data_IF_595784803586
#
_entry.id   IF_595784803586
#
_cell.length_a   1.000
_cell.length_b   1.000
_cell.length_c   1.000
_cell.angle_alpha   90.00
_cell.angle_beta   90.00
_cell.angle_gamma   90.00
#
_symmetry.space_group_name_H-M   'P 1'
#
loop_
_entity.id
_entity.type
_entity.pdbx_description
1 polymer ?
#
# COMPACT_ATOMS: atom_id res chain seq x y z
N UNK A 1 -6.60 59.21 48.49
CA UNK A 1 -7.69 58.86 48.87
C UNK A 1 -8.25 57.48 48.15
N UNK A 2 -8.32 56.67 48.32
CA UNK A 2 -9.54 55.55 48.43
C UNK A 2 -10.24 55.27 46.66
N UNK A 3 -9.74 53.90 46.19
CA UNK A 3 -10.54 53.10 45.89
C UNK A 3 -12.00 52.97 46.23
N UNK A 4 -12.77 52.23 45.23
CA UNK A 4 -13.48 51.26 44.90
C UNK A 4 -14.05 51.11 43.66
N UNK A 5 -14.28 50.21 42.93
CA UNK A 5 -14.19 49.02 42.65
C UNK A 5 -15.85 48.67 42.12
N UNK A 6 -15.63 48.40 40.61
CA UNK A 6 -16.57 47.63 39.77
C UNK A 6 -16.16 46.67 39.01
N UNK A 7 -16.37 45.51 39.10
CA UNK A 7 -15.57 44.24 38.69
C UNK A 7 -16.55 44.29 37.23
N UNK A 8 -15.53 44.12 36.05
CA UNK A 8 -16.41 43.03 34.49
C UNK A 8 -15.92 41.72 35.03
N UNK A 9 -17.33 40.89 34.31
CA UNK A 9 -17.04 39.56 34.19
C UNK A 9 -15.88 39.24 33.23
N UNK A 10 -14.85 38.62 33.24
CA UNK A 10 -13.98 38.03 32.20
C UNK A 10 -14.42 37.48 30.74
N UNK A 11 -14.39 37.53 29.93
CA UNK A 11 -15.26 36.51 28.98
C UNK A 11 -14.32 35.41 28.84
N UNK A 12 -15.06 34.20 29.14
CA UNK A 12 -14.53 32.54 29.39
C UNK A 12 -13.66 32.16 28.43
N UNK A 13 -11.93 31.93 28.60
CA UNK A 13 -11.79 31.16 27.24
C UNK A 13 -12.42 30.08 27.01
N UNK A 14 -12.89 29.91 25.85
CA UNK A 14 -13.87 29.07 25.24
C UNK A 14 -12.44 28.12 24.58
N UNK A 15 -11.81 27.41 25.01
CA UNK A 15 -10.50 26.50 24.72
C UNK A 15 -11.24 25.27 23.80
N UNK A 16 -11.95 25.75 22.64
CA UNK A 16 -12.46 24.87 21.45
C UNK A 16 -10.94 24.14 20.68
N UNK A 17 -10.84 22.91 21.42
CA UNK A 17 -9.89 21.82 20.94
C UNK A 17 -9.79 21.65 19.81
N UNK A 18 -8.54 22.04 18.75
CA UNK A 18 -8.89 21.45 17.70
C UNK A 18 -8.39 19.99 17.07
N UNK A 19 -9.55 19.35 16.99
CA UNK A 19 -9.53 17.97 16.56
C UNK A 19 -8.51 17.92 15.58
N UNK A 20 -7.66 17.18 15.68
CA UNK A 20 -6.54 16.34 14.98
C UNK A 20 -7.30 15.77 13.50
N UNK A 21 -8.24 16.19 13.06
CA UNK A 21 -8.65 15.74 11.79
C UNK A 21 -8.05 15.73 10.47
N UNK A 22 -6.84 16.78 9.49
CA UNK A 22 -6.74 17.60 8.69
C UNK A 22 -5.36 16.80 8.22
N UNK A 23 -4.68 16.05 8.74
CA UNK A 23 -3.52 15.40 8.54
C UNK A 23 -3.52 14.82 7.26
N UNK A 24 -4.57 13.70 7.56
CA UNK A 24 -5.11 12.23 6.77
C UNK A 24 -5.11 12.72 5.22
N UNK A 25 -6.51 13.62 5.37
CA UNK A 25 -6.73 14.89 3.84
C UNK A 25 -5.67 15.09 3.33
N UNK A 26 -4.60 15.79 3.57
CA UNK A 26 -3.42 16.44 3.14
C UNK A 26 -2.60 15.35 3.06
N UNK A 27 -2.22 14.29 3.45
CA UNK A 27 -1.37 13.45 2.41
C UNK A 27 -1.93 12.51 1.78
N UNK A 28 -3.50 12.04 0.98
CA UNK A 28 -4.14 11.53 0.32
C UNK A 28 -4.20 12.69 -0.75
N UNK A 29 -4.22 13.66 -0.55
CA UNK A 29 -3.90 14.49 -1.76
C UNK A 29 -2.59 14.35 -2.29
N UNK A 30 -1.62 14.46 -1.48
CA UNK A 30 -0.11 14.34 -2.24
C UNK A 30 -0.02 12.78 -2.88
N UNK A 31 -0.31 12.13 -2.11
CA UNK A 31 -0.15 10.73 -2.82
C UNK A 31 -1.08 10.68 -4.48
N UNK A 32 -2.51 11.16 -4.37
CA UNK A 32 -2.88 11.26 -5.62
C UNK A 32 -2.47 12.50 -6.27
N UNK A 33 -1.94 12.95 -6.09
CA UNK A 33 -1.34 14.02 -6.97
C UNK A 33 0.04 13.28 -7.33
N UNK A 34 1.17 12.44 -6.56
CA UNK A 34 1.59 12.25 -7.34
C UNK A 34 1.47 11.07 -7.97
N UNK A 35 0.41 10.23 -7.98
CA UNK A 35 0.02 8.96 -8.30
C UNK A 35 0.13 9.41 -10.12
N UNK A 36 -1.06 10.70 -10.31
CA UNK A 36 -1.13 11.48 -11.34
C UNK A 36 -0.24 11.76 -12.03
N UNK A 37 0.75 12.51 -11.80
CA UNK A 37 2.30 12.47 -12.40
C UNK A 37 2.93 11.47 -12.75
N UNK A 38 2.70 10.12 -12.06
CA UNK A 38 3.05 9.37 -13.11
C UNK A 38 2.29 8.42 -13.85
N UNK A 39 1.29 8.35 -13.87
CA UNK A 39 -0.24 7.80 -14.73
C UNK A 39 -0.10 8.74 -16.00
N UNK A 40 0.19 10.37 -15.96
CA UNK A 40 0.61 10.87 -17.12
C UNK A 40 1.83 10.89 -17.80
N UNK A 41 2.63 10.07 -17.08
CA UNK A 41 4.33 10.05 -18.07
C UNK A 41 3.85 8.40 -18.80
N UNK A 42 3.40 7.34 -18.30
CA UNK A 42 2.38 6.45 -18.51
C UNK A 42 1.65 6.79 -20.24
N UNK A 43 0.96 7.45 -19.98
CA UNK A 43 -0.14 7.88 -20.87
C UNK A 43 -1.05 7.56 -21.23
N UNK A 44 -1.73 5.92 -20.12
CA UNK A 44 -2.75 4.93 -20.48
C UNK A 44 -3.78 5.40 -19.94
N UNK A 45 -4.33 6.38 -19.07
CA UNK A 45 -4.87 7.13 -18.34
C UNK A 45 -5.05 8.52 -17.71
N UNK A 46 -6.57 8.80 -17.84
CA UNK A 46 -7.02 10.03 -17.35
C UNK A 46 -6.81 10.39 -16.52
N UNK A 47 -6.06 11.77 -15.31
CA UNK A 47 -6.15 12.18 -14.20
C UNK A 47 -7.51 11.68 -13.15
N UNK A 48 -8.98 12.04 -13.86
CA UNK A 48 -9.79 11.63 -13.35
C UNK A 48 -10.24 9.98 -12.62
N UNK A 49 -9.28 9.41 -13.41
CA UNK A 49 -9.76 7.63 -13.41
C UNK A 49 -8.52 7.12 -12.08
N UNK A 50 -8.19 7.99 -11.52
CA UNK A 50 -7.02 7.93 -10.61
C UNK A 50 -8.01 7.99 -9.34
N UNK A 51 -8.27 6.75 -8.50
CA UNK A 51 -8.61 6.26 -7.15
C UNK A 51 -7.93 5.58 -6.17
N UNK A 52 -8.09 6.03 -5.22
CA UNK A 52 -6.87 5.82 -3.97
C UNK A 52 -8.50 4.58 -3.01
N UNK A 53 -8.33 3.42 -3.23
CA UNK A 53 -9.03 2.47 -2.50
C UNK A 53 -8.03 1.79 -1.11
N UNK A 54 -9.18 1.48 -0.19
CA UNK A 54 -8.51 0.47 0.61
C UNK A 54 -9.50 -1.68 0.76
N UNK A 55 -8.87 -1.98 -0.18
CA UNK A 55 -9.44 -3.14 -0.27
C UNK A 55 -10.36 -4.37 1.23
N UNK A 56 -8.91 -3.82 2.04
CA UNK A 56 -9.17 -4.05 3.81
C UNK A 56 -10.13 -3.58 4.36
N UNK A 57 -10.55 -2.11 4.17
CA UNK A 57 -11.41 -1.26 4.87
C UNK A 57 -12.83 -0.84 3.94
N UNK A 58 -12.68 -1.19 2.33
CA UNK A 58 -13.63 -0.59 2.20
C UNK A 58 -13.92 0.50 1.54
N UNK A 59 -12.74 1.37 2.07
CA UNK A 59 -12.79 2.75 1.36
C UNK A 59 -12.68 3.26 -0.01
N UNK A 60 -13.31 4.18 -0.62
CA UNK A 60 -13.02 4.97 -1.78
C UNK A 60 -13.63 4.24 -3.06
N UNK A 61 -14.51 2.82 -2.46
CA UNK A 61 -15.43 1.66 -3.77
C UNK A 61 -16.42 2.99 -4.15
N UNK A 62 -17.12 3.62 -3.66
CA UNK A 62 -18.40 4.30 -3.83
C UNK A 62 -17.86 4.96 -5.02
N UNK A 63 -17.17 5.91 -5.18
CA UNK A 63 -16.11 6.98 -5.79
C UNK A 63 -16.02 5.59 -7.33
N UNK A 64 -15.14 4.95 -6.64
CA UNK A 64 -14.82 3.82 -8.13
C UNK A 64 -16.53 3.19 -8.56
N UNK A 65 -17.50 2.67 -8.08
CA UNK A 65 -18.74 2.18 -8.90
C UNK A 65 -19.37 3.44 -9.24
N UNK A 66 -19.32 4.64 -8.68
CA UNK A 66 -20.12 5.66 -9.80
C UNK A 66 -19.14 6.00 -11.00
N UNK A 67 -17.53 5.82 -10.72
CA UNK A 67 -17.12 6.02 -12.37
C UNK A 67 -17.53 4.65 -13.03
N UNK A 68 -17.58 3.46 -12.95
CA UNK A 68 -18.00 2.44 -13.37
C UNK A 68 -19.02 2.64 -13.69
N UNK A 69 -19.97 3.01 -13.14
CA UNK A 69 -21.33 3.26 -13.62
C UNK A 69 -21.47 4.14 -15.20
N UNK A 70 -20.82 5.22 -15.14
CA UNK A 70 -20.98 6.24 -16.38
C UNK A 70 -20.03 5.32 -17.65
N UNK A 71 -19.58 4.64 -17.30
CA UNK A 71 -18.60 3.46 -18.42
C UNK A 71 -19.49 2.18 -18.94
N UNK A 72 -20.35 2.13 -18.10
CA UNK A 72 -21.09 1.03 -17.99
C UNK A 72 -22.64 1.04 -18.67
N UNK A 73 -22.54 0.65 -19.91
CA UNK A 73 -23.87 1.41 -20.46
C UNK A 73 -24.65 0.23 -20.62
N UNK A 74 -26.14 0.29 -19.69
CA UNK A 74 -26.72 -0.96 -20.38
C UNK A 74 -27.39 -1.32 -21.97
N UNK A 75 -27.18 -2.16 -22.06
CA UNK A 75 -26.97 -2.86 -23.52
C UNK A 75 -25.94 -2.63 -24.35
N UNK A 76 -24.59 -2.36 -23.82
CA UNK A 76 -23.41 -3.10 -24.56
C UNK A 76 -22.53 -3.50 -23.58
N UNK A 77 -23.36 -4.80 -23.68
CA UNK A 77 -22.23 -5.90 -22.28
C UNK A 77 -20.69 -5.66 -22.54
N UNK A 78 -19.77 -5.65 -21.61
CA UNK A 78 -18.62 -5.61 -21.43
C UNK A 78 -18.12 -5.86 -20.47
N UNK A 79 -16.81 -6.66 -21.01
CA UNK A 79 -15.97 -7.78 -20.07
C UNK A 79 -15.02 -6.47 -19.35
N UNK A 80 -14.77 -6.73 -18.57
CA UNK A 80 -13.90 -5.81 -17.16
C UNK A 80 -13.05 -6.69 -16.69
N UNK A 81 -11.56 -6.39 -17.03
CA UNK A 81 -10.16 -7.12 -16.70
C UNK A 81 -9.45 -6.43 -15.45
N UNK A 82 -9.68 -7.08 -14.31
CA UNK A 82 -8.52 -6.69 -13.40
C UNK A 82 -7.11 -7.19 -13.28
N UNK A 83 -6.34 -6.31 -14.12
CA UNK A 83 -4.90 -6.17 -14.10
C UNK A 83 -3.77 -5.60 -13.06
N UNK A 84 -2.95 -6.18 -13.10
CA UNK A 84 -1.47 -5.57 -12.54
C UNK A 84 -1.04 -6.83 -12.05
N UNK A 85 0.02 -6.55 -10.94
CA UNK A 85 1.50 -7.24 -10.86
C UNK A 85 0.97 -8.48 -9.67
N UNK A 86 1.31 -9.12 -9.36
CA UNK A 86 1.51 -10.36 -8.51
C UNK A 86 2.05 -9.73 -6.82
N UNK A 87 0.94 -9.81 -6.01
CA UNK A 87 0.88 -9.47 -4.77
C UNK A 87 0.29 -8.18 -4.81
N UNK A 88 -0.03 -7.43 -5.89
CA UNK A 88 -0.69 -6.40 -5.86
C UNK A 88 -2.22 -5.96 -4.73
N UNK A 89 -2.51 -7.40 -4.49
CA UNK A 89 -4.02 -6.64 -3.67
C UNK A 89 -4.83 -7.22 -4.93
N UNK A 90 -4.93 -7.99 -5.85
CA UNK A 90 -6.31 -7.33 -7.24
C UNK A 90 -7.09 -8.85 -6.28
N UNK A 91 -6.78 -9.77 -6.30
CA UNK A 91 -7.70 -11.05 -5.60
C UNK A 91 -8.83 -10.23 -4.42
N UNK A 92 -8.36 -9.59 -3.71
CA UNK A 92 -8.54 -9.00 -2.39
C UNK A 92 -9.42 -7.67 -2.89
N UNK A 93 -9.00 -7.07 -3.53
CA UNK A 93 -10.06 -6.02 -4.32
C UNK A 93 -11.10 -6.35 -4.74
N UNK A 94 -10.88 -7.55 -5.79
CA UNK A 94 -12.14 -7.93 -6.57
C UNK A 94 -12.98 -8.44 -5.60
N UNK A 95 -12.88 -9.54 -4.52
CA UNK A 95 -13.90 -10.28 -3.24
C UNK A 95 -14.33 -9.42 -2.47
N UNK A 96 -13.81 -8.12 -2.27
CA UNK A 96 -13.98 -7.12 -1.71
C UNK A 96 -15.01 -6.35 -2.56
N UNK A 97 -14.94 -5.97 -3.94
CA UNK A 97 -15.17 -5.28 -4.38
C UNK A 97 -17.18 -5.93 -5.16
N UNK A 98 -16.57 -7.29 -5.23
CA UNK A 98 -18.23 -8.14 -5.46
C UNK A 98 -18.97 -7.64 -4.09
N UNK A 99 -18.09 -8.32 -2.83
CA UNK A 99 -18.83 -7.78 -1.87
C UNK A 99 -19.84 -6.36 -1.80
N UNK A 100 -19.26 -5.13 -1.99
CA UNK A 100 -19.61 -4.28 -1.51
C UNK A 100 -20.65 -3.57 -2.76
N UNK A 101 -20.65 -4.51 -4.14
CA UNK A 101 -21.55 -4.49 -4.81
C UNK A 101 -22.56 -5.47 -4.47
N UNK A 102 -22.99 -5.88 -3.45
CA UNK A 102 -24.07 -7.10 -3.22
C UNK A 102 -24.41 -8.02 -4.20
N UNK A 103 -23.11 -8.71 -4.92
CA UNK A 103 -23.17 -9.68 -6.41
C UNK A 103 -23.30 -10.77 -5.42
N UNK A 104 -24.26 -11.68 -5.75
CA UNK A 104 -24.50 -12.45 -5.30
C UNK A 104 -25.48 -12.40 -3.54
N UNK A 105 -25.75 -11.75 -3.29
CA UNK A 105 -26.39 -11.44 -2.09
C UNK A 105 -27.75 -10.73 -2.12
N UNK A 106 -29.12 -11.81 -2.48
CA UNK A 106 -30.08 -11.27 -2.34
C UNK A 106 -30.42 -10.58 -0.60
N UNK A 107 -31.20 -9.60 -1.03
CA UNK A 107 -31.55 -9.10 0.44
C UNK A 107 -31.54 -9.70 1.43
N UNK A 108 -30.89 -9.49 2.30
CA UNK A 108 -31.24 -9.29 4.01
C UNK A 108 -29.81 -9.18 4.41
N UNK A 109 -29.24 -7.81 4.73
CA UNK A 109 -28.84 -7.60 5.99
C UNK A 109 -28.80 -6.42 5.93
N UNK A 110 -29.18 -6.42 7.70
CA UNK A 110 -28.73 -5.05 8.68
C UNK A 110 -27.54 -5.80 9.57
N UNK A 111 -27.04 -4.17 9.49
CA UNK A 111 -25.51 -3.88 10.17
C UNK A 111 -24.87 -4.77 11.35
N UNK A 112 -25.80 -6.01 11.63
CA UNK A 112 -25.22 -6.53 12.95
C UNK A 112 -25.39 -8.39 12.41
N UNK A 113 -25.74 -8.89 11.44
CA UNK A 113 -26.14 -9.88 11.11
C UNK A 113 -26.16 -10.15 9.35
N UNK A 114 -25.07 -10.33 8.82
CA UNK A 114 -25.14 -10.18 7.13
C UNK A 114 -25.84 -11.09 6.70
N UNK A 115 -25.87 -12.83 7.55
CA UNK A 115 -26.21 -13.81 7.27
C UNK A 115 -28.28 -14.40 7.39
N UNK A 116 -28.65 -14.34 6.98
CA UNK A 116 -30.13 -14.77 7.79
C UNK A 116 -31.30 -14.02 6.43
N UNK A 117 -32.03 -14.54 5.36
CA UNK A 117 -32.81 -14.61 4.56
C UNK A 117 -32.72 -14.48 3.00
N UNK A 118 -31.94 -15.29 2.28
CA UNK A 118 -32.02 -14.92 1.50
C UNK A 118 -32.97 -16.24 0.84
N UNK A 119 -34.13 -16.08 1.31
CA UNK A 119 -35.52 -16.72 0.75
C UNK A 119 -34.82 -17.38 -0.81
N UNK A 120 -34.83 -18.91 -0.96
CA UNK A 120 -35.29 -19.59 -1.42
C UNK A 120 -35.00 -19.59 -3.46
N UNK A 121 -33.77 -19.33 -3.12
CA UNK A 121 -33.56 -19.29 -4.92
C UNK A 121 -32.11 -20.60 -5.33
N UNK A 122 -32.87 -21.90 -5.85
CA UNK A 122 -31.88 -23.00 -6.44
C UNK A 122 -31.24 -22.15 -7.53
N UNK A 123 -29.65 -21.93 -7.87
CA UNK A 123 -29.06 -21.71 -8.22
C UNK A 123 -27.46 -22.70 -8.02
N UNK A 124 -27.50 -23.42 -9.27
CA UNK A 124 -26.76 -24.72 -9.23
C UNK A 124 -25.38 -24.43 -9.21
N UNK A 125 -24.42 -24.73 -7.55
CA UNK A 125 -23.26 -25.48 -7.54
C UNK A 125 -22.32 -24.50 -8.43
N UNK A 126 -21.48 -23.60 -8.36
CA UNK A 126 -20.17 -23.37 -8.55
C UNK A 126 -19.26 -22.91 -7.33
N UNK A 127 -18.46 -23.96 -6.93
CA UNK A 127 -17.86 -23.92 -5.27
C UNK A 127 -16.36 -22.82 -6.29
N UNK A 128 -16.50 -21.85 -4.69
CA UNK A 128 -14.97 -20.81 -4.55
C UNK A 128 -15.26 -19.98 -3.87
N UNK A 129 -15.41 -19.50 -2.68
CA UNK A 129 -15.06 -19.15 -1.97
C UNK A 129 -13.58 -18.97 -2.24
N UNK A 130 -13.03 -17.40 -2.62
CA UNK A 130 -11.74 -17.10 -3.55
C UNK A 130 -10.95 -17.38 -2.01
N UNK A 131 -9.98 -18.43 -2.26
CA UNK A 131 -9.00 -18.60 -1.32
C UNK A 131 -8.57 -17.21 -0.77
N UNK A 132 -8.16 -16.91 0.54
CA UNK A 132 -7.13 -15.98 1.39
C UNK A 132 -5.97 -17.24 1.29
N UNK A 133 -4.84 -16.78 0.54
CA UNK A 133 -3.42 -17.00 0.61
C UNK A 133 -2.81 -16.15 0.60
N UNK A 134 -2.13 -15.64 1.64
CA UNK A 134 -0.90 -14.09 1.36
C UNK A 134 0.79 -14.93 0.57
N UNK A 135 0.55 -16.00 0.11
CA UNK A 135 1.31 -16.85 -0.63
C UNK A 135 1.09 -16.08 -2.36
N UNK A 136 2.55 -15.61 -3.08
CA UNK A 136 2.57 -15.21 -3.96
C UNK A 136 2.25 -16.52 -5.40
N UNK A 137 1.07 -15.99 -5.76
CA UNK A 137 1.02 -17.14 -7.24
C UNK A 137 -0.99 -17.61 -7.23
N UNK A 138 -1.46 -16.64 -5.85
CA UNK A 138 -2.87 -17.15 -5.73
C UNK A 138 -4.22 -17.44 -7.20
N UNK A 139 -3.73 -16.43 -8.23
CA UNK A 139 -4.45 -16.44 -9.29
C UNK A 139 -3.66 -17.21 -10.30
N UNK A 140 -3.54 -18.63 -10.81
CA UNK A 140 -3.61 -19.46 -11.74
C UNK A 140 -3.86 -18.85 -12.88
N UNK A 141 -5.34 -18.86 -13.23
CA UNK A 141 -6.21 -19.18 -14.06
C UNK A 141 -7.11 -17.34 -13.83
N UNK A 142 -7.90 -17.49 -15.44
CA UNK A 142 -9.10 -16.33 -15.11
C UNK A 142 -10.43 -16.74 -14.16
N UNK A 143 -10.95 -15.91 -13.60
CA UNK A 143 -11.53 -16.51 -12.79
C UNK A 143 -12.91 -15.23 -13.32
N UNK A 144 -14.41 -15.70 -13.77
CA UNK A 144 -15.32 -14.62 -14.37
C UNK A 144 -16.28 -14.43 -13.21
N UNK A 145 -16.67 -13.14 -13.18
CA UNK A 145 -17.71 -13.16 -12.22
C UNK A 145 -18.64 -12.15 -12.91
N UNK A 146 -19.97 -12.99 -13.46
CA UNK A 146 -20.88 -12.47 -14.59
C UNK A 146 -22.08 -11.23 -13.55
N UNK A 147 -21.75 -10.05 -13.67
CA UNK A 147 -22.84 -9.31 -13.41
C UNK A 147 -23.65 -8.60 -13.66
N UNK A 148 -24.77 -7.51 -13.13
CA UNK A 148 -26.23 -7.21 -14.17
C UNK A 148 -26.23 -6.64 -15.73
N UNK A 149 -26.96 -6.94 -16.26
CA UNK A 149 -26.73 -6.53 -17.07
C UNK A 149 -25.33 -7.15 -18.56
N UNK A 150 -25.34 -8.25 -17.85
CA UNK A 150 -24.30 -8.77 -19.11
C UNK A 150 -22.96 -8.69 -19.13
N UNK A 151 -22.84 -7.64 -18.42
CA UNK A 151 -20.95 -7.67 -17.97
C UNK A 151 -20.43 -8.93 -17.13
N UNK A 152 -18.88 -8.33 -17.69
CA UNK A 152 -18.64 -9.77 -16.66
C UNK A 152 -17.06 -9.20 -15.92
N UNK A 153 -17.17 -9.29 -14.85
CA UNK A 153 -15.76 -9.02 -14.10
C UNK A 153 -14.80 -10.04 -14.29
N UNK A 154 -13.63 -10.33 -14.17
CA UNK A 154 -12.60 -10.95 -14.52
C UNK A 154 -11.54 -10.64 -13.98
N UNK A 155 -11.11 -11.61 -12.95
CA UNK A 155 -9.74 -11.11 -12.15
C UNK A 155 -8.60 -12.10 -12.74
N UNK A 156 -7.71 -11.31 -13.43
CA UNK A 156 -6.72 -12.27 -14.22
C UNK A 156 -5.32 -12.29 -13.18
N UNK A 157 -4.51 -13.14 -14.30
CA UNK A 157 -3.67 -13.61 -13.03
C UNK A 157 -2.50 -12.25 -12.84
N UNK A 158 -2.15 -12.30 -11.91
CA UNK A 158 -0.60 -11.37 -11.50
C UNK A 158 -0.04 -11.80 -12.88
N UNK A 159 0.71 -10.15 -13.03
CA UNK A 159 1.78 -10.07 -14.24
C UNK A 159 3.24 -10.17 -13.02
N UNK A 160 3.93 -11.52 -13.15
CA UNK A 160 5.15 -11.62 -12.38
C UNK A 160 6.17 -10.68 -12.69
N UNK A 161 6.43 -9.54 -11.81
CA UNK A 161 7.45 -8.70 -11.92
C UNK A 161 8.80 -8.90 -11.70
N UNK A 162 9.89 -9.37 -11.93
CA UNK A 162 10.66 -10.29 -11.28
C UNK A 162 12.00 -9.37 -10.28
N UNK A 163 11.87 -8.17 -10.86
CA UNK A 163 12.57 -6.90 -9.85
C UNK A 163 12.11 -6.56 -9.24
N UNK A 164 10.51 -7.27 -8.56
CA UNK A 164 9.96 -6.26 -7.17
C UNK A 164 10.14 -6.94 -5.79
N UNK A 165 10.69 -6.77 -4.94
CA UNK A 165 10.95 -7.13 -3.36
C UNK A 165 10.32 -8.32 -2.94
N UNK A 166 8.61 -8.69 -3.48
CA UNK A 166 8.08 -10.03 -2.74
C UNK A 166 8.19 -11.10 -3.98
N UNK A 167 9.24 -11.00 -5.14
CA UNK A 167 9.66 -11.90 -6.18
C UNK A 167 10.89 -12.38 -5.20
N UNK A 168 12.05 -11.09 -5.20
CA UNK A 168 13.21 -11.10 -4.59
C UNK A 168 13.25 -12.17 -3.57
N UNK A 169 12.35 -11.97 -2.43
CA UNK A 169 12.03 -12.81 -1.35
C UNK A 169 11.15 -13.81 -1.45
N UNK A 170 11.97 -15.08 -1.06
CA UNK A 170 11.17 -16.08 -1.80
C UNK A 170 10.26 -16.71 -0.12
N UNK A 171 10.88 -16.46 1.14
CA UNK A 171 10.44 -16.91 2.36
C UNK A 171 8.99 -16.19 2.58
N UNK A 172 8.22 -16.56 2.75
CA UNK A 172 6.62 -16.37 3.74
C UNK A 172 7.06 -15.11 4.50
N UNK A 173 7.89 -15.40 5.58
CA UNK A 173 8.96 -14.96 6.61
C UNK A 173 8.94 -13.47 6.10
N UNK A 174 9.82 -13.44 5.23
CA UNK A 174 10.26 -12.16 4.77
C UNK A 174 9.61 -10.92 3.85
N UNK A 175 9.03 -11.87 3.18
CA UNK A 175 7.08 -10.94 2.48
C UNK A 175 5.70 -10.53 3.43
N UNK A 176 6.23 -11.27 4.25
CA UNK A 176 5.30 -10.84 5.73
C UNK A 176 6.22 -9.71 6.65
N UNK A 177 7.47 -9.75 7.10
CA UNK A 177 8.05 -8.72 7.34
C UNK A 177 8.45 -7.42 6.79
N UNK A 178 8.39 -7.07 5.53
CA UNK A 178 7.71 -6.05 5.00
C UNK A 178 6.42 -5.52 4.86
N UNK A 179 5.58 -6.15 5.14
CA UNK A 179 3.99 -6.14 4.67
C UNK A 179 3.81 -5.09 5.67
N UNK A 180 2.94 -4.02 4.95
CA UNK A 180 2.24 -2.62 5.53
C UNK A 180 0.88 -3.37 6.31
N UNK A 181 0.86 -4.09 7.34
CA UNK A 181 -0.83 -4.46 7.68
C UNK A 181 -1.12 -3.38 8.73
N UNK A 182 -0.60 -2.61 9.17
CA UNK A 182 -0.82 -2.05 10.10
C UNK A 182 -0.40 -0.09 9.79
N UNK A 183 -1.22 0.69 10.25
CA UNK A 183 -0.56 2.14 10.04
C UNK A 183 0.60 2.06 10.45
N UNK A 184 1.97 2.91 9.38
CA UNK A 184 3.47 3.08 9.63
C UNK A 184 3.45 3.99 10.66
N UNK A 185 4.26 3.84 11.53
CA UNK A 185 4.53 4.94 12.40
C UNK A 185 6.31 5.32 11.55
N UNK A 186 6.73 6.03 11.26
CA UNK A 186 8.37 6.93 10.96
C UNK A 186 9.09 6.09 11.95
N UNK A 187 9.90 5.15 11.17
CA UNK A 187 10.85 5.20 11.85
C UNK A 187 12.30 6.49 11.78
N UNK A 188 12.69 7.14 12.69
CA UNK A 188 13.46 8.32 12.47
C UNK A 188 15.00 7.92 12.88
N UNK A 189 15.98 7.53 12.27
CA UNK A 189 17.01 7.36 11.98
C UNK A 189 18.33 8.50 11.92
N UNK A 190 19.44 9.02 12.64
CA UNK A 190 20.14 10.27 12.19
C UNK A 190 21.05 9.32 11.51
N UNK A 191 22.37 9.84 10.42
CA UNK A 191 23.10 9.37 10.23
C UNK A 191 24.30 10.78 10.46
N UNK A 192 25.12 10.62 10.43
CA UNK A 192 26.15 11.24 10.18
C UNK A 192 27.48 10.97 9.35
N UNK A 193 27.81 12.09 8.52
CA UNK A 193 29.19 11.73 7.08
C UNK A 193 30.14 10.43 7.38
N UNK A 194 30.26 9.51 6.56
CA UNK A 194 30.65 8.22 6.38
C UNK A 194 30.26 7.05 7.02
N UNK A 195 28.73 7.23 7.69
CA UNK A 195 27.60 6.38 8.10
C UNK A 195 26.83 5.44 6.83
N UNK A 196 25.92 4.69 7.15
CA UNK A 196 25.46 3.66 6.48
C UNK A 196 24.24 3.35 6.95
N UNK A 197 23.12 3.33 7.01
CA UNK A 197 21.89 2.65 7.31
C UNK A 197 21.44 1.39 6.29
N UNK A 198 21.20 0.35 7.13
CA UNK A 198 20.94 -0.98 6.60
C UNK A 198 19.39 -0.85 6.65
N UNK A 199 18.35 -0.91 6.24
CA UNK A 199 16.87 -1.32 6.15
C UNK A 199 16.54 -3.32 5.87
N UNK A 200 16.98 -3.91 6.73
CA UNK A 200 17.64 -5.07 6.00
C UNK A 200 18.53 -5.40 5.65
N UNK A 201 18.85 -6.27 5.27
CA UNK A 201 19.88 -6.94 3.97
C UNK A 201 19.05 -6.58 2.80
N UNK A 202 18.65 -5.76 2.47
CA UNK A 202 17.64 -5.28 1.57
C UNK A 202 17.88 -3.94 0.87
N UNK A 203 18.23 -2.95 1.56
CA UNK A 203 18.17 -1.61 1.03
C UNK A 203 19.49 -1.24 2.01
N UNK A 204 20.53 -0.40 1.46
CA UNK A 204 21.79 0.29 2.21
C UNK A 204 21.55 1.78 1.83
N UNK A 205 21.91 2.76 2.71
CA UNK A 205 21.55 4.17 2.87
C UNK A 205 23.25 4.64 3.30
N UNK A 206 23.61 5.52 2.49
CA UNK A 206 25.38 5.84 2.71
C UNK A 206 24.95 7.13 2.58
N UNK A 207 25.38 7.86 3.83
CA UNK A 207 25.87 9.27 4.02
C UNK A 207 27.19 9.91 3.06
N UNK A 208 27.21 9.98 2.27
CA UNK A 208 28.73 10.01 2.00
C UNK A 208 29.72 11.39 2.17
N UNK A 209 28.64 12.51 2.19
CA UNK A 209 28.86 13.52 2.14
C UNK A 209 27.73 14.80 2.81
N UNK A 210 28.20 15.67 3.81
CA UNK A 210 27.50 16.64 4.34
C UNK A 210 27.23 16.60 5.96
N UNK A 211 26.55 17.56 6.52
CA UNK A 211 26.09 17.66 7.87
C UNK A 211 25.14 16.60 7.94
N UNK A 212 25.02 15.89 9.35
CA UNK A 212 24.47 14.93 10.00
C UNK A 212 22.84 15.11 9.46
N UNK A 213 22.36 14.37 8.80
CA UNK A 213 21.12 14.19 8.75
C UNK A 213 19.64 13.11 9.62
N UNK A 214 18.71 13.26 9.30
CA UNK A 214 17.64 12.58 10.02
C UNK A 214 16.85 12.20 8.57
N UNK A 215 17.01 11.10 8.73
CA UNK A 215 16.19 10.34 7.53
C UNK A 215 14.31 9.33 8.24
N UNK A 216 13.60 9.69 7.72
CA UNK A 216 12.32 9.36 7.97
C UNK A 216 11.91 8.39 7.19
N UNK A 217 11.83 7.07 7.66
CA UNK A 217 12.15 5.46 7.05
C UNK A 217 10.33 5.24 7.43
N UNK A 218 9.67 4.80 6.38
CA UNK A 218 8.54 4.54 6.53
C UNK A 218 8.83 2.89 5.92
N UNK A 219 8.78 1.47 6.72
CA UNK A 219 9.40 0.33 6.73
C UNK A 219 8.27 -0.13 7.00
N UNK A 220 8.32 -1.46 6.93
CA UNK A 220 7.34 -3.05 7.58
C UNK A 220 7.83 -3.08 8.73
N UNK A 221 7.22 -3.35 10.00
CA UNK A 221 7.37 -3.43 11.27
C UNK A 221 8.93 -4.93 11.62
N UNK A 222 8.74 -5.58 10.96
CA UNK A 222 9.30 -6.56 10.57
C UNK A 222 10.75 -6.43 9.94
N UNK A 223 11.45 -5.27 9.24
CA UNK A 223 12.12 -4.96 8.70
C UNK A 223 13.21 -4.05 9.81
N UNK A 224 14.20 -4.89 9.90
CA UNK A 224 15.31 -4.12 10.61
C UNK A 224 16.17 -2.93 10.19
N UNK A 225 16.67 -2.12 11.41
CA UNK A 225 17.20 -1.08 11.27
C UNK A 225 18.90 -1.27 11.48
N UNK A 226 19.67 -0.84 10.75
CA UNK A 226 21.13 -0.95 11.33
C UNK A 226 22.07 0.28 11.35
N UNK A 227 22.35 0.70 11.53
CA UNK A 227 23.60 1.78 10.87
C UNK A 227 25.02 1.32 12.09
N UNK A 228 25.75 1.65 10.26
CA UNK A 228 27.35 0.97 10.95
C UNK A 228 27.92 1.90 9.78
N UNK A 229 29.46 2.21 10.44
CA UNK A 229 30.29 2.93 9.47
C UNK A 229 29.99 2.13 7.91
N UNK A 230 30.32 3.59 6.87
CA UNK A 230 30.17 2.84 5.44
C UNK A 230 31.36 1.77 5.32
N UNK A 231 32.45 2.37 5.66
CA UNK A 231 33.22 1.23 5.20
C UNK A 231 33.12 -0.31 5.60
N UNK A 232 32.14 -0.45 6.54
CA UNK A 232 32.57 -1.71 7.21
C UNK A 232 30.68 -2.54 6.70
N UNK A 233 29.89 -1.48 5.69
CA UNK A 233 28.83 -1.93 5.53
C UNK A 233 28.22 -3.09 4.94
N UNK A 234 29.56 -3.00 3.61
CA UNK A 234 29.43 -4.89 3.29
C UNK A 234 29.43 -5.80 3.97
N UNK A 235 30.32 -5.78 5.02
CA UNK A 235 30.86 -6.87 5.68
C UNK A 235 30.14 -6.73 6.54
N UNK A 236 28.85 -6.32 7.45
CA UNK A 236 28.29 -5.88 8.37
C UNK A 236 26.83 -6.93 7.27
N UNK A 237 26.60 -6.35 6.46
CA UNK A 237 25.90 -7.18 5.77
C UNK A 237 25.71 -8.80 5.30
N UNK A 238 27.01 -8.85 5.08
CA UNK A 238 27.49 -10.76 4.77
C UNK A 238 27.58 -11.30 5.97
N UNK A 239 27.90 -10.85 7.06
CA UNK A 239 27.91 -11.66 8.44
C UNK A 239 26.55 -11.47 8.62
N UNK A 240 25.88 -10.58 9.08
CA UNK A 240 24.61 -10.54 10.11
C UNK A 240 23.34 -10.53 9.11
N UNK A 241 23.25 -10.51 8.12
CA UNK A 241 22.05 -10.85 7.24
C UNK A 241 21.49 -12.29 7.40
N UNK A 242 20.48 -12.63 7.53
CA UNK A 242 19.92 -14.07 7.76
C UNK A 242 20.22 -14.12 9.24
N UNK A 243 20.72 -13.00 10.55
CA UNK A 243 21.20 -13.45 11.97
C UNK A 243 20.80 -12.66 12.43
N UNK A 244 20.78 -11.58 11.93
CA UNK A 244 20.42 -9.90 13.07
C UNK A 244 20.04 -9.07 12.46
N UNK A 245 19.85 -8.81 10.57
CA UNK A 245 19.79 -8.03 9.80
C UNK A 245 19.09 -8.63 9.02
N UNK A 246 17.39 -8.66 9.14
CA UNK A 246 16.64 -8.81 8.45
C UNK A 246 14.74 -8.24 7.60
N UNK A 247 15.03 -8.37 6.35
CA UNK A 247 14.96 -9.50 5.52
C UNK A 247 16.55 -9.50 4.95
N UNK A 248 16.48 -10.53 4.47
CA UNK A 248 15.88 -12.14 4.57
C UNK A 248 16.39 -13.00 5.44
N UNK A 249 15.73 -13.54 6.07
CA UNK A 249 15.59 -14.14 7.39
C UNK A 249 16.46 -15.47 7.19
N UNK A 250 17.37 -15.63 5.93
CA UNK A 250 18.18 -16.67 5.41
C UNK A 250 19.03 -16.24 5.20
N UNK A 251 20.65 -16.41 5.07
CA UNK A 251 21.83 -16.24 4.77
C UNK A 251 21.50 -16.63 3.43
N UNK A 252 21.68 -18.19 2.80
CA UNK A 252 21.35 -18.34 1.47
C UNK A 252 20.56 -17.49 0.67
N UNK A 253 19.51 -17.17 1.42
CA UNK A 253 18.40 -16.27 0.63
C UNK A 253 19.14 -15.37 -0.18
N UNK A 254 19.89 -14.51 1.05
CA UNK A 254 20.59 -13.18 1.44
C UNK A 254 22.38 -13.61 0.13
N UNK A 255 22.09 -14.88 0.15
CA UNK A 255 23.51 -14.78 -1.17
C UNK A 255 22.99 -14.89 -2.38
N UNK A 256 21.76 -15.28 -2.99
CA UNK A 256 21.31 -15.49 -3.68
C UNK A 256 20.25 -13.56 -4.16
N UNK A 257 20.27 -12.98 -3.74
CA UNK A 257 20.02 -11.40 -4.06
C UNK A 257 20.98 -11.29 -4.79
N UNK A 258 20.41 -10.27 -5.69
CA UNK A 258 21.28 -9.69 -7.41
C UNK A 258 22.12 -8.55 -6.19
N UNK A 259 23.36 -8.22 -6.86
CA UNK A 259 24.38 -7.24 -6.97
C UNK A 259 23.02 -6.08 -6.31
N UNK A 260 23.65 -5.17 -5.60
CA UNK A 260 22.67 -3.83 -5.10
C UNK A 260 23.13 -2.86 -6.25
N UNK A 261 22.27 -2.18 -7.02
CA UNK A 261 22.10 -0.97 -8.15
C UNK A 261 22.25 0.07 -6.93
N UNK A 262 23.49 0.64 -7.19
CA UNK A 262 23.97 2.00 -6.60
C UNK A 262 23.23 3.21 -7.41
N UNK A 263 22.78 3.92 -6.83
CA UNK A 263 22.08 5.39 -7.14
C UNK A 263 22.76 6.69 -5.79
N UNK A 264 23.10 7.41 -6.62
CA UNK A 264 23.44 8.42 -6.00
C UNK A 264 22.89 9.81 -5.70
N UNK A 265 22.23 10.34 -4.89
CA UNK A 265 20.98 11.07 -4.86
C UNK A 265 22.37 12.38 -3.88
N UNK A 266 21.95 13.36 -4.74
CA UNK A 266 22.99 15.19 -4.40
C UNK A 266 21.71 15.81 -4.37
N UNK A 267 21.55 16.30 -2.87
CA UNK A 267 20.74 17.60 -2.12
C UNK A 267 20.87 18.68 -3.38
N UNK A 268 20.10 18.79 -4.27
CA UNK A 268 20.57 20.00 -4.99
C UNK A 268 19.24 20.05 -6.47
N UNK A 269 18.51 19.78 -6.93
CA UNK A 269 17.43 18.91 -7.73
C UNK A 269 18.00 17.49 -8.39
N UNK A 270 17.37 16.41 -8.53
CA UNK A 270 17.35 15.75 -8.87
C UNK A 270 17.64 15.84 -10.74
N UNK A 271 18.67 15.68 -11.37
CA UNK A 271 18.15 15.55 -13.03
C UNK A 271 18.69 13.87 -12.94
N UNK A 272 18.04 12.87 -12.81
CA UNK A 272 17.82 11.81 -13.39
C UNK A 272 16.57 10.85 -14.69
N UNK A 273 17.22 10.11 -15.05
CA UNK A 273 16.45 9.58 -16.14
C UNK A 273 14.90 9.27 -15.69
N UNK A 274 14.07 9.01 -16.23
CA UNK A 274 12.67 9.11 -15.71
C UNK A 274 12.40 7.84 -15.17
N UNK A 275 12.14 7.19 -14.34
CA UNK A 275 11.64 5.51 -14.16
C UNK A 275 11.91 5.26 -12.69
N UNK A 276 12.96 5.61 -12.11
CA UNK A 276 12.44 5.06 -10.34
C UNK A 276 12.05 6.36 -9.20
N UNK A 277 11.34 6.36 -9.10
CA UNK A 277 10.12 7.22 -8.01
C UNK A 277 8.94 6.65 -7.50
#
# INVERSE_FOLDING_TARGET
>A
MDCQQGGRPAPQDGAAGVRGGDSGAVIGCRVKRWLRSMVRHIGNAKNSDVFLVSSTKGTGFEALERRLKEFLKVGDARNIYVVGAVNAGKSTFVNRFLSYISYGFGNNVTEATRCSDAGTLHIKRGIGGATRSAIPGTTLEFIEFGLFGGFKLIDTPGVPISSTMTQLLRRPLDILAMQMTKTLDPLVVRLDAGQSLLLGAVVRVDLIQGSAMNLQCFVGAGVTATVCRTVAAADVMKNRAGTRIFPPHSKDDFERLSTFAAHRLVGGRSVGPPGVG
#
